data_IF_395056788226
#
_entry.id   IF_395056788226
#
_cell.length_a   1.000
_cell.length_b   1.000
_cell.length_c   1.000
_cell.angle_alpha   90.00
_cell.angle_beta   90.00
_cell.angle_gamma   90.00
#
_symmetry.space_group_name_H-M   'P 1'
#
loop_
_entity.id
_entity.type
_entity.pdbx_description
1 polymer ?
#
# COMPACT_ATOMS: atom_id res chain seq x y z
N UNK A 1 8.40 19.08 2.27
CA UNK A 1 8.41 18.43 3.72
C UNK A 1 8.91 16.71 3.67
N UNK A 2 9.66 16.57 4.58
CA UNK A 2 10.53 15.25 4.58
C UNK A 2 9.67 14.34 5.14
N UNK A 3 9.96 13.25 4.75
CA UNK A 3 9.12 11.51 4.95
C UNK A 3 9.22 11.44 6.48
N UNK A 4 10.70 11.74 7.15
CA UNK A 4 11.27 12.14 8.31
C UNK A 4 10.35 12.26 9.03
N UNK A 5 9.72 13.86 8.87
CA UNK A 5 9.48 14.54 9.55
C UNK A 5 7.76 14.40 9.80
N UNK A 6 7.43 13.75 9.04
CA UNK A 6 6.03 13.18 8.28
C UNK A 6 5.72 11.78 9.40
N UNK A 7 6.60 11.07 9.70
CA UNK A 7 6.65 9.75 10.40
C UNK A 7 7.29 10.51 11.58
N UNK A 8 7.61 11.23 12.14
CA UNK A 8 7.98 11.93 13.81
C UNK A 8 6.72 12.55 14.29
N UNK A 9 5.59 13.29 13.34
CA UNK A 9 4.56 13.85 13.91
C UNK A 9 3.54 12.81 13.74
N UNK A 10 3.57 11.77 12.95
CA UNK A 10 2.43 10.87 13.05
C UNK A 10 2.85 9.79 14.59
N UNK A 11 3.85 9.69 14.90
CA UNK A 11 4.36 8.71 16.20
C UNK A 11 3.71 9.74 17.04
N UNK A 12 4.20 11.12 17.10
CA UNK A 12 3.66 11.74 18.33
C UNK A 12 2.15 12.35 18.76
N UNK A 13 1.34 11.71 17.29
CA UNK A 13 -0.29 12.22 17.76
C UNK A 13 -0.78 11.07 17.30
N UNK A 14 -0.45 9.99 17.43
CA UNK A 14 -0.65 8.78 17.31
C UNK A 14 -1.94 8.77 16.24
N UNK A 15 -1.54 9.42 14.90
CA UNK A 15 -1.97 9.19 14.03
C UNK A 15 -1.72 7.92 12.52
N UNK A 16 -2.61 7.85 12.00
CA UNK A 16 -2.41 6.80 10.91
C UNK A 16 -2.11 7.09 9.87
N UNK A 17 -1.64 6.10 9.05
CA UNK A 17 -1.31 6.44 7.52
C UNK A 17 -1.81 5.56 6.70
N UNK A 18 -2.79 5.92 5.64
CA UNK A 18 -3.19 5.11 4.17
C UNK A 18 -2.49 5.19 3.33
N UNK A 19 -2.20 4.64 2.35
CA UNK A 19 -2.14 4.58 0.66
C UNK A 19 -3.05 4.33 -0.44
N UNK A 20 -3.67 5.14 -0.71
CA UNK A 20 -5.00 4.73 -1.33
C UNK A 20 -4.61 5.06 -2.64
N UNK A 21 -4.89 4.01 -4.15
CA UNK A 21 -4.09 4.21 -5.37
C UNK A 21 -5.40 4.70 -5.99
N UNK A 22 -5.17 5.92 -6.52
CA UNK A 22 -6.05 6.38 -7.72
C UNK A 22 -5.77 6.46 -9.23
N UNK A 23 -4.77 5.43 -8.96
CA UNK A 23 -4.23 5.28 -10.26
C UNK A 23 -4.72 4.12 -11.06
N UNK A 24 -3.80 3.11 -11.98
CA UNK A 24 -4.58 2.02 -12.97
C UNK A 24 -4.27 0.48 -12.02
N UNK A 25 -5.08 -0.09 -12.23
CA UNK A 25 -4.75 -1.50 -11.85
C UNK A 25 -4.70 -2.69 -12.43
N UNK A 26 -4.44 -3.66 -12.17
CA UNK A 26 -3.92 -4.89 -13.31
C UNK A 26 -5.06 -5.13 -14.25
N UNK A 27 -6.06 -4.72 -14.09
CA UNK A 27 -7.34 -4.73 -15.51
C UNK A 27 -6.51 -3.34 -16.72
N UNK A 28 -5.35 -2.93 -16.79
CA UNK A 28 -5.45 -1.39 -16.80
C UNK A 28 -6.35 -0.24 -17.46
N UNK A 29 -7.23 -0.55 -16.38
CA UNK A 29 -8.41 0.34 -15.99
C UNK A 29 -8.29 1.15 -14.99
N UNK A 30 -8.26 2.35 -14.98
CA UNK A 30 -8.06 3.56 -14.03
C UNK A 30 -9.23 3.19 -12.83
N UNK A 31 -8.65 3.42 -11.49
CA UNK A 31 -10.06 2.95 -10.28
C UNK A 31 -10.80 4.44 -10.39
N UNK A 32 -11.80 3.61 -10.04
CA UNK A 32 -13.26 5.04 -10.51
C UNK A 32 -13.09 6.34 -9.28
N UNK A 33 -13.32 7.18 -9.73
CA UNK A 33 -13.41 8.11 -8.68
C UNK A 33 -15.08 7.64 -7.26
N UNK A 34 -15.53 6.91 -7.46
CA UNK A 34 -16.66 6.52 -6.80
C UNK A 34 -16.07 5.40 -5.93
N UNK A 35 -15.24 4.65 -6.36
CA UNK A 35 -14.46 3.68 -5.34
C UNK A 35 -13.67 4.24 -4.46
N UNK A 36 -12.72 5.50 -5.10
CA UNK A 36 -11.94 6.40 -4.44
C UNK A 36 -12.43 7.27 -3.43
N UNK A 37 -13.65 7.39 -3.87
CA UNK A 37 -14.55 8.37 -2.64
C UNK A 37 -14.58 7.32 -1.37
N UNK A 38 -15.80 6.04 -1.94
CA UNK A 38 -15.87 5.24 -0.80
C UNK A 38 -14.85 4.58 0.12
N UNK A 39 -13.14 4.50 -0.27
CA UNK A 39 -12.49 4.17 0.44
C UNK A 39 -12.30 5.23 1.40
N UNK A 40 -12.22 6.29 0.85
CA UNK A 40 -11.47 7.75 1.75
C UNK A 40 -12.74 7.74 2.60
N UNK A 41 -13.86 7.46 2.70
CA UNK A 41 -15.39 7.63 3.14
C UNK A 41 -15.05 6.36 4.51
N UNK A 42 -14.49 5.73 3.94
CA UNK A 42 -14.54 4.28 5.11
C UNK A 42 -13.26 4.64 6.03
N UNK A 43 -12.46 5.60 5.72
CA UNK A 43 -11.08 5.40 6.05
C UNK A 43 -11.75 6.93 7.40
N UNK A 44 -12.58 7.79 6.95
CA UNK A 44 -12.74 8.98 8.02
C UNK A 44 -13.89 8.69 8.58
N UNK A 45 -14.76 7.51 8.40
CA UNK A 45 -15.87 7.25 9.11
C UNK A 45 -15.38 5.85 10.33
N UNK A 46 -13.83 5.56 9.74
CA UNK A 46 -13.16 4.45 10.92
C UNK A 46 -13.71 3.31 10.09
N UNK A 47 -14.54 2.69 9.31
CA UNK A 47 -14.53 1.82 8.91
C UNK A 47 -14.04 0.58 8.22
N UNK A 48 -12.65 1.38 8.41
CA UNK A 48 -11.93 0.92 7.66
C UNK A 48 -10.66 -0.14 8.67
N UNK A 49 -11.25 0.15 9.92
CA UNK A 49 -10.49 -0.16 11.27
C UNK A 49 -11.05 -1.25 11.84
N UNK A 50 -12.27 -1.36 11.26
CA UNK A 50 -13.13 -2.40 11.80
C UNK A 50 -12.84 -3.57 10.84
N UNK A 51 -12.87 -3.49 9.27
CA UNK A 51 -12.53 -4.42 8.26
C UNK A 51 -11.41 -5.39 8.54
N UNK A 52 -11.81 -6.85 7.97
CA UNK A 52 -10.65 -7.66 8.35
C UNK A 52 -9.77 -7.34 6.97
N UNK A 53 -8.15 -7.53 7.38
CA UNK A 53 -7.38 -7.15 6.70
C UNK A 53 -6.57 -8.56 6.24
N UNK A 54 -5.92 -8.11 4.75
CA UNK A 54 -5.38 -9.16 4.60
C UNK A 54 -3.73 -8.80 4.18
N UNK A 55 -2.56 -9.18 4.33
CA UNK A 55 -1.24 -9.15 3.95
C UNK A 55 -0.80 -9.19 2.91
N UNK A 56 -0.15 -8.19 1.74
CA UNK A 56 0.60 -8.08 0.09
C UNK A 56 1.41 -9.33 0.43
N UNK A 57 1.89 -10.04 0.03
CA UNK A 57 3.29 -11.01 0.17
C UNK A 57 4.21 -9.60 -0.51
N UNK A 58 5.36 -9.81 -0.29
CA UNK A 58 6.56 -9.29 -0.19
C UNK A 58 6.71 -7.55 -0.23
N UNK A 59 5.46 -7.17 0.00
CA UNK A 59 5.52 -5.35 0.69
C UNK A 59 4.99 -5.56 1.84
N UNK A 60 4.14 -6.53 2.49
CA UNK A 60 4.30 -6.13 3.92
C UNK A 60 3.15 -5.35 4.05
N UNK A 61 2.06 -4.81 3.34
CA UNK A 61 0.62 -3.72 2.83
C UNK A 61 -0.27 -4.82 3.54
N UNK A 62 -1.19 -4.01 4.77
CA UNK A 62 -2.48 -4.89 5.00
C UNK A 62 -3.30 -4.35 4.00
N UNK A 63 -3.96 -4.61 3.90
CA UNK A 63 -5.26 -4.58 2.69
C UNK A 63 -6.45 -5.00 3.29
N UNK A 64 -7.79 -4.05 3.21
CA UNK A 64 -8.95 -4.54 3.46
C UNK A 64 -9.81 -5.81 2.87
N UNK A 65 -10.15 -6.28 3.48
CA UNK A 65 -10.70 -7.31 2.40
C UNK A 65 -11.92 -7.36 1.72
N UNK A 66 -12.77 -5.90 2.91
CA UNK A 66 -13.94 -5.72 1.93
C UNK A 66 -14.39 -3.98 2.81
N UNK A 67 -15.06 -3.21 2.01
CA UNK A 67 -15.25 -1.85 2.63
C UNK A 67 -16.85 -1.71 1.98
N UNK A 68 -17.88 -0.72 2.64
CA UNK A 68 -18.48 -0.54 2.01
C UNK A 68 -18.81 0.11 1.02
N UNK A 69 -19.79 0.10 0.10
CA UNK A 69 -19.66 1.19 -0.95
C UNK A 69 -18.62 0.47 -1.92
N UNK A 70 -17.57 0.17 -1.96
CA UNK A 70 -16.43 -0.53 -2.78
C UNK A 70 -16.60 -1.91 -3.49
N UNK A 71 -16.72 -1.47 -4.43
CA UNK A 71 -16.14 -3.02 -5.19
C UNK A 71 -14.89 -4.07 -4.42
N UNK A 72 -15.03 -5.21 -3.90
CA UNK A 72 -13.75 -5.74 -3.25
C UNK A 72 -13.01 -6.18 -4.27
N UNK A 73 -13.06 -6.37 -5.39
CA UNK A 73 -12.15 -6.73 -6.40
C UNK A 73 -10.82 -5.81 -7.00
N UNK A 74 -11.04 -4.60 -6.82
CA UNK A 74 -10.16 -3.50 -6.49
C UNK A 74 -9.21 -3.41 -5.35
N UNK A 75 -9.95 -4.02 -3.94
CA UNK A 75 -8.99 -3.80 -2.54
C UNK A 75 -7.40 -4.09 -2.70
N UNK A 76 -7.66 -5.52 -3.37
CA UNK A 76 -6.04 -5.98 -3.38
C UNK A 76 -6.20 -6.01 -4.89
N UNK A 77 -4.65 -5.86 -5.26
CA UNK A 77 -3.88 -5.68 -6.48
C UNK A 77 -3.92 -6.89 -6.99
N UNK A 78 -3.94 -7.79 -6.26
CA UNK A 78 -3.23 -9.34 -7.06
C UNK A 78 -4.80 -10.20 -8.14
N UNK A 79 -6.19 -9.57 -7.36
CA UNK A 79 -7.52 -9.90 -7.74
C UNK A 79 -7.87 -9.31 -9.01
N UNK A 80 -6.75 -7.70 -9.30
CA UNK A 80 -7.33 -6.87 -10.38
C UNK A 80 -5.94 -7.73 -11.89
N UNK A 81 -5.60 -8.82 -11.73
CA UNK A 81 -4.98 -9.70 -12.82
C UNK A 81 -5.55 -10.43 -12.97
N UNK A 82 -5.60 -11.17 -14.47
CA UNK A 82 -6.03 -11.80 -14.73
C UNK A 82 -5.33 -13.28 -15.22
N UNK A 83 -4.22 -13.18 -14.67
CA UNK A 83 -3.13 -14.48 -14.22
C UNK A 83 -2.05 -14.04 -12.60
N UNK A 84 -2.45 -14.80 -11.61
CA UNK A 84 -2.08 -14.40 -10.43
C UNK A 84 -0.30 -14.41 -10.95
N UNK A 85 0.24 -15.06 -11.59
CA UNK A 85 2.13 -15.45 -12.14
C UNK A 85 2.22 -13.99 -13.01
N UNK A 86 1.58 -13.39 -13.51
CA UNK A 86 1.44 -11.86 -13.53
C UNK A 86 1.80 -10.79 -12.91
N UNK A 87 1.12 -11.35 -11.83
CA UNK A 87 1.19 -9.90 -10.63
C UNK A 87 2.32 -10.39 -10.11
N UNK A 88 2.78 -11.68 -9.44
CA UNK A 88 3.88 -12.08 -8.90
C UNK A 88 5.43 -11.90 -9.91
N UNK A 89 5.07 -11.91 -11.24
CA UNK A 89 6.37 -11.26 -11.82
C UNK A 89 6.52 -9.38 -11.60
N UNK A 90 5.51 -9.45 -12.20
CA UNK A 90 5.90 -7.66 -11.77
C UNK A 90 5.68 -6.75 -10.41
N UNK A 91 5.60 -7.77 -9.34
CA UNK A 91 5.29 -7.79 -7.97
C UNK A 91 6.79 -7.74 -7.78
N UNK A 92 7.79 -9.03 -7.63
CA UNK A 92 8.93 -9.16 -7.56
C UNK A 92 10.40 -8.36 -8.53
N UNK A 93 9.70 -7.62 -9.76
CA UNK A 93 10.45 -6.57 -10.39
C UNK A 93 10.69 -5.27 -9.72
N UNK A 94 9.06 -5.13 -8.97
CA UNK A 94 9.09 -3.73 -8.75
C UNK A 94 9.75 -3.82 -7.38
N UNK A 95 9.33 -4.67 -6.49
CA UNK A 95 10.29 -5.16 -4.99
C UNK A 95 11.68 -4.85 -5.37
N UNK A 96 12.46 -5.57 -6.11
CA UNK A 96 13.95 -5.13 -6.77
C UNK A 96 14.16 -3.74 -6.66
N UNK A 97 13.26 -3.05 -7.44
CA UNK A 97 14.17 -1.84 -7.90
C UNK A 97 13.53 -0.99 -6.83
N UNK A 98 12.79 -1.21 -5.80
CA UNK A 98 12.36 -0.46 -3.96
C UNK A 98 14.18 -0.47 -3.62
N UNK A 99 13.96 -2.04 -3.70
CA UNK A 99 15.61 -2.36 -2.60
C UNK A 99 16.64 -1.84 -3.31
N UNK A 100 16.56 -1.81 -4.87
CA UNK A 100 17.71 -1.16 -5.07
C UNK A 100 17.94 0.29 -4.95
N UNK A 101 16.66 1.34 -5.15
CA UNK A 101 16.51 2.59 -5.20
C UNK A 101 16.93 2.88 -3.36
N UNK A 102 16.71 1.93 -2.44
CA UNK A 102 16.57 2.45 -1.43
C UNK A 102 18.10 2.60 -0.59
N UNK A 103 18.81 1.46 -1.17
CA UNK A 103 20.25 1.78 -0.74
C UNK A 103 20.81 3.16 -1.00
N UNK A 104 20.24 4.26 -1.57
CA UNK A 104 20.73 5.37 -1.35
C UNK A 104 20.24 6.24 -0.28
N UNK A 105 19.33 5.81 0.47
CA UNK A 105 18.81 6.03 1.69
C UNK A 105 19.48 5.68 2.89
N UNK A 106 20.35 4.54 2.96
CA UNK A 106 20.79 3.81 3.89
C UNK A 106 22.14 4.54 4.23
N UNK A 107 22.18 5.64 3.87
CA UNK A 107 23.72 6.46 4.37
C UNK A 107 24.07 6.75 5.87
N UNK A 108 22.56 6.45 6.72
CA UNK A 108 22.47 7.00 7.98
C UNK A 108 21.85 6.15 8.73
N UNK A 109 22.02 5.83 10.09
CA UNK A 109 21.48 4.98 10.70
C UNK A 109 19.85 4.75 10.67
N UNK A 110 19.09 5.86 10.55
CA UNK A 110 17.47 6.20 10.84
C UNK A 110 16.70 5.05 9.24
N UNK A 111 18.07 5.24 8.14
CA UNK A 111 17.56 4.52 6.77
C UNK A 111 18.09 3.56 6.77
N UNK A 112 19.39 2.39 7.80
CA UNK A 112 19.45 1.44 8.10
C UNK A 112 18.57 0.59 8.48
N UNK A 113 18.19 1.64 9.35
CA UNK A 113 16.86 0.66 10.30
C UNK A 113 15.61 0.61 10.06
N UNK A 114 14.90 0.98 8.33
CA UNK A 114 14.10 1.08 7.69
C UNK A 114 14.34 -0.38 6.24
N UNK A 115 15.09 -0.64 6.22
CA UNK A 115 15.66 -1.95 5.19
C UNK A 115 14.98 -2.66 5.80
N UNK A 116 14.59 -2.87 6.94
CA UNK A 116 13.89 -4.19 6.83
C UNK A 116 12.34 -4.18 6.79
N UNK A 117 11.99 -2.71 6.77
CA UNK A 117 10.01 -2.27 6.64
C UNK A 117 10.33 -2.17 5.25
N UNK A 118 10.89 -2.75 4.56
CA UNK A 118 11.05 -2.44 2.94
C UNK A 118 10.64 -3.81 2.26
N UNK A 119 10.51 -4.26 1.43
CA UNK A 119 10.24 -4.94 0.25
C UNK A 119 11.14 -6.48 0.48
N UNK A 120 10.82 -7.72 0.85
CA UNK A 120 11.38 -9.26 0.99
C UNK A 120 10.77 -9.74 -0.37
N UNK A 121 12.02 -10.16 -0.39
CA UNK A 121 12.09 -11.43 -1.74
C UNK A 121 12.22 -12.33 -1.49
#
# INVERSE_FOLDING_TARGET
MCIRDRVKKMEANGAKAYLVNTGWNGTGKRITIKDTRGIIDAILSGDILKAETKTIPMFNLEVPTSLPGVNPAILDPRDTYADASEWETKAKDLAGRFIKNFVKYTGNDEGKSLVAAGPQL
#
